data_IF_897668520702
#
_entry.id   IF_897668520702
#
_cell.length_a   1.000
_cell.length_b   1.000
_cell.length_c   1.000
_cell.angle_alpha   90.00
_cell.angle_beta   90.00
_cell.angle_gamma   90.00
#
_symmetry.space_group_name_H-M   'P 1'
#
loop_
_entity.id
_entity.type
_entity.pdbx_description
1 polymer ?
#
# COMPACT_ATOMS: atom_id res chain seq x y z
N UNK A 1 22.78 -36.51 12.24
CA UNK A 1 21.81 -37.62 13.22
C UNK A 1 20.47 -37.70 11.84
N UNK A 2 20.09 -38.48 12.59
CA UNK A 2 18.98 -39.67 11.34
C UNK A 2 17.80 -38.90 12.10
N UNK A 3 16.71 -38.67 11.65
CA UNK A 3 15.72 -38.31 11.91
C UNK A 3 14.49 -39.05 11.31
N UNK A 4 13.05 -39.27 11.91
CA UNK A 4 12.32 -40.16 11.49
C UNK A 4 10.93 -39.06 12.08
N UNK A 5 10.01 -38.74 10.82
CA UNK A 5 9.19 -37.79 11.11
C UNK A 5 7.56 -38.29 11.06
N UNK A 6 7.01 -38.62 11.68
CA UNK A 6 5.82 -39.54 11.64
C UNK A 6 4.13 -38.63 12.59
N UNK A 7 3.35 -39.14 11.52
CA UNK A 7 1.79 -38.76 11.66
C UNK A 7 1.03 -39.65 12.78
N UNK A 8 0.74 -39.10 13.89
CA UNK A 8 -0.51 -39.81 14.48
C UNK A 8 -2.03 -39.74 13.73
N UNK A 9 -2.47 -40.67 13.70
CA UNK A 9 -3.97 -40.41 13.05
C UNK A 9 -4.82 -40.21 13.74
N UNK A 10 -4.78 -40.99 14.49
CA UNK A 10 -5.80 -40.80 15.92
C UNK A 10 -6.59 -39.53 16.66
N UNK A 11 -4.84 -38.38 16.31
CA UNK A 11 -5.29 -37.17 16.89
C UNK A 11 -4.74 -36.34 15.93
N UNK A 12 -4.19 -36.46 14.77
CA UNK A 12 -3.38 -35.36 14.32
C UNK A 12 -2.59 -34.50 14.49
N UNK A 13 -2.11 -35.54 15.10
CA UNK A 13 -0.58 -35.09 15.27
C UNK A 13 0.69 -35.46 14.58
N UNK A 14 1.90 -34.34 14.45
CA UNK A 14 2.81 -34.85 14.05
C UNK A 14 4.29 -34.58 15.21
N UNK A 15 5.26 -36.26 14.76
CA UNK A 15 5.59 -36.37 16.00
C UNK A 15 7.44 -36.75 15.09
N UNK A 16 8.38 -36.44 15.56
CA UNK A 16 9.78 -36.07 15.04
C UNK A 16 10.63 -37.08 16.50
N UNK A 17 11.14 -38.28 15.69
CA UNK A 17 12.26 -39.16 16.26
C UNK A 17 13.66 -38.89 16.11
N UNK A 18 14.25 -38.59 16.43
CA UNK A 18 16.07 -38.42 16.64
C UNK A 18 16.66 -39.67 16.78
N UNK A 19 17.55 -40.32 15.88
CA UNK A 19 18.34 -41.49 16.06
C UNK A 19 19.51 -41.00 15.43
N UNK A 20 20.44 -42.00 16.13
CA UNK A 20 21.81 -42.14 16.08
C UNK A 20 22.40 -42.27 14.83
N UNK A 21 23.49 -42.97 14.44
CA UNK A 21 24.04 -42.89 13.21
C UNK A 21 23.41 -44.20 13.00
N UNK A 22 23.53 -45.26 13.60
CA UNK A 22 23.31 -46.46 13.49
C UNK A 22 21.43 -47.09 13.77
N UNK A 23 20.83 -45.99 13.66
CA UNK A 23 19.28 -45.87 13.45
C UNK A 23 18.43 -46.38 14.87
N UNK A 24 18.96 -46.27 15.99
CA UNK A 24 19.03 -46.05 17.31
C UNK A 24 17.96 -44.95 17.98
N UNK A 25 16.95 -45.22 18.57
CA UNK A 25 16.13 -44.00 19.02
C UNK A 25 17.37 -43.74 20.35
N UNK A 26 17.21 -41.85 19.98
CA UNK A 26 17.75 -41.06 21.08
C UNK A 26 16.75 -40.12 21.79
N UNK A 27 15.76 -39.86 21.10
CA UNK A 27 15.02 -38.55 21.67
C UNK A 27 13.97 -38.72 20.51
N UNK A 28 12.86 -38.04 21.20
CA UNK A 28 11.62 -37.85 20.56
C UNK A 28 10.99 -36.18 20.66
N UNK A 29 10.61 -35.64 20.21
CA UNK A 29 9.32 -34.24 20.47
C UNK A 29 8.37 -34.31 19.65
N UNK A 30 7.43 -33.65 19.65
CA UNK A 30 5.86 -33.44 18.93
C UNK A 30 5.16 -32.84 19.47
N UNK A 31 3.58 -33.95 19.46
CA UNK A 31 2.34 -33.38 19.60
C UNK A 31 1.86 -31.90 19.12
N UNK A 32 2.42 -31.55 17.90
CA UNK A 32 1.74 -30.91 17.06
C UNK A 32 1.07 -30.90 16.07
N UNK A 33 -0.25 -30.60 16.68
CA UNK A 33 -1.01 -30.57 15.61
C UNK A 33 -1.15 -29.95 13.71
N UNK A 34 -1.35 -30.97 13.26
CA UNK A 34 -1.35 -30.73 11.89
C UNK A 34 -1.10 -29.29 11.02
N UNK A 35 -2.45 -28.43 11.88
CA UNK A 35 -2.15 -27.27 11.54
C UNK A 35 -1.04 -25.73 11.98
N UNK A 36 -0.24 -26.67 13.33
CA UNK A 36 0.48 -25.77 13.84
C UNK A 36 1.79 -25.17 13.20
N UNK A 37 2.21 -24.32 13.61
CA UNK A 37 3.76 -23.59 13.02
C UNK A 37 4.79 -24.33 12.77
N UNK A 38 5.07 -25.40 14.04
CA UNK A 38 5.85 -26.39 14.10
C UNK A 38 5.64 -27.53 13.41
N UNK A 39 4.22 -28.20 13.12
CA UNK A 39 4.21 -29.07 11.95
C UNK A 39 4.14 -29.00 10.34
N UNK A 40 4.01 -27.50 9.99
CA UNK A 40 4.11 -26.77 9.15
C UNK A 40 5.77 -26.69 8.81
N UNK A 41 6.56 -26.52 10.15
CA UNK A 41 8.11 -26.26 9.79
C UNK A 41 8.62 -27.45 9.67
N UNK A 42 8.18 -28.21 10.08
CA UNK A 42 8.72 -29.84 9.58
C UNK A 42 7.77 -30.59 8.08
N UNK A 43 6.80 -30.11 7.84
CA UNK A 43 6.49 -30.22 6.67
C UNK A 43 7.59 -29.70 5.50
N UNK A 44 7.83 -28.45 5.78
CA UNK A 44 9.18 -27.42 5.44
C UNK A 44 10.41 -28.59 4.92
N UNK A 45 11.01 -28.91 6.41
CA UNK A 45 11.88 -29.64 6.26
C UNK A 45 12.05 -31.09 5.62
N UNK A 46 10.77 -31.99 5.70
CA UNK A 46 11.20 -33.16 4.94
C UNK A 46 10.57 -33.08 3.72
N UNK A 47 9.56 -32.39 3.21
CA UNK A 47 9.13 -31.71 1.94
C UNK A 47 8.13 -32.49 1.50
N UNK A 48 6.86 -32.85 2.65
CA UNK A 48 5.85 -33.71 2.25
C UNK A 48 5.03 -32.82 3.28
N UNK A 49 3.43 -33.38 2.58
CA UNK A 49 2.38 -32.38 2.93
C UNK A 49 1.20 -33.95 4.23
N UNK A 50 1.75 -33.53 5.58
CA UNK A 50 1.14 -34.17 6.33
C UNK A 50 -0.29 -33.75 6.77
N UNK A 51 -0.78 -32.65 6.43
CA UNK A 51 -2.02 -32.36 6.98
C UNK A 51 -3.25 -32.55 5.49
N UNK A 52 -2.85 -32.67 4.52
CA UNK A 52 -3.48 -33.27 3.25
C UNK A 52 -4.16 -31.92 2.56
N UNK A 53 -3.53 -30.56 2.73
CA UNK A 53 -4.37 -29.70 2.24
C UNK A 53 -3.77 -29.17 0.58
N UNK A 54 -2.61 -30.23 -0.17
CA UNK A 54 -1.96 -29.78 -1.32
C UNK A 54 -1.02 -28.77 -1.62
N UNK A 55 -0.55 -28.78 -0.38
CA UNK A 55 0.65 -27.42 -0.10
C UNK A 55 1.71 -28.03 1.14
N UNK A 56 3.15 -27.83 0.90
CA UNK A 56 4.24 -28.28 1.68
C UNK A 56 4.61 -27.00 2.50
N UNK A 57 4.17 -27.33 3.81
CA UNK A 57 4.49 -26.08 5.03
C UNK A 57 3.46 -25.29 5.17
N UNK A 58 3.72 -24.00 5.72
CA UNK A 58 2.06 -23.22 5.87
C UNK A 58 1.99 -22.36 4.94
N UNK A 59 0.32 -22.87 4.97
CA UNK A 59 -0.36 -22.71 3.58
C UNK A 59 -0.62 -21.08 3.75
N UNK A 60 -0.02 -20.09 4.58
CA UNK A 60 -0.36 -18.84 4.43
C UNK A 60 1.24 -18.58 3.65
N UNK A 61 2.27 -19.34 3.21
CA UNK A 61 3.31 -19.18 2.86
C UNK A 61 3.33 -19.22 1.28
N UNK A 62 2.00 -19.14 0.80
CA UNK A 62 2.10 -19.57 -0.34
C UNK A 62 2.34 -17.51 -1.26
N UNK A 63 2.70 -16.47 -0.51
CA UNK A 63 3.42 -15.53 -1.35
C UNK A 63 4.93 -15.63 -1.32
N UNK A 64 5.57 -15.64 -2.25
CA UNK A 64 7.09 -15.09 -2.55
C UNK A 64 6.86 -13.77 -1.80
N UNK A 65 7.64 -13.66 -1.09
CA UNK A 65 7.76 -12.13 -0.41
C UNK A 65 8.15 -10.91 -1.08
N UNK A 66 7.02 -10.70 -2.05
CA UNK A 66 6.97 -9.66 -2.58
C UNK A 66 6.80 -8.73 -1.66
N UNK A 67 7.42 -8.33 -1.07
CA UNK A 67 7.75 -7.12 -0.06
C UNK A 67 6.80 -6.94 0.84
N UNK A 68 6.80 -7.25 2.42
CA UNK A 68 6.43 -7.57 3.27
C UNK A 68 6.04 -5.90 4.17
N UNK A 69 5.78 -5.29 3.29
CA UNK A 69 5.86 -3.82 3.50
C UNK A 69 5.43 -2.92 2.15
N UNK A 70 4.79 -3.89 1.10
CA UNK A 70 3.78 -2.84 0.47
C UNK A 70 2.39 -2.70 1.30
N UNK A 71 1.34 -1.42 1.51
CA UNK A 71 0.68 -1.30 2.41
C UNK A 71 -0.12 -1.84 1.38
N UNK A 72 -1.32 -2.42 1.87
CA UNK A 72 -2.85 -2.78 1.18
C UNK A 72 -3.17 -1.10 0.94
N UNK A 73 -3.73 -0.72 -0.33
CA UNK A 73 -4.53 0.36 -0.42
C UNK A 73 -5.99 -0.02 0.61
N UNK A 74 -5.96 1.58 1.04
CA UNK A 74 -7.63 1.48 2.05
C UNK A 74 -8.39 2.37 0.64
N UNK A 75 -8.99 1.96 -0.15
CA UNK A 75 -9.99 2.05 -0.73
C UNK A 75 -11.59 2.26 -0.45
N UNK A 76 -12.32 3.99 -0.79
CA UNK A 76 -13.72 4.06 -0.91
C UNK A 76 -14.36 3.39 -1.90
N UNK A 77 -15.92 4.19 -1.77
CA UNK A 77 -16.56 3.02 -2.81
C UNK A 77 -16.65 4.64 -4.28
N UNK A 78 -18.05 4.51 -4.77
CA UNK A 78 -17.64 5.72 -5.48
C UNK A 78 -19.02 6.67 -5.10
N UNK A 79 -19.34 6.60 -3.74
CA UNK A 79 -19.93 7.71 -2.48
C UNK A 79 -19.40 8.49 -1.77
N UNK A 80 -19.28 9.35 -1.42
CA UNK A 80 -18.98 10.49 0.16
C UNK A 80 -18.43 9.42 0.70
N UNK A 81 -17.36 9.38 1.38
CA UNK A 81 -16.68 8.43 2.20
C UNK A 81 -16.01 9.06 3.06
N UNK A 82 -15.75 8.36 4.45
CA UNK A 82 -15.23 8.85 5.37
C UNK A 82 -14.14 7.71 5.81
N UNK A 83 -12.65 8.12 5.35
CA UNK A 83 -11.66 7.34 4.81
C UNK A 83 -10.52 7.79 6.17
N UNK A 84 -10.02 6.85 6.98
CA UNK A 84 -8.91 6.92 8.00
C UNK A 84 -8.35 5.75 7.99
N UNK A 85 -7.03 6.32 7.91
CA UNK A 85 -5.65 5.98 7.52
C UNK A 85 -5.49 5.36 9.13
N UNK A 86 -3.92 4.30 9.18
CA UNK A 86 -3.26 3.52 10.75
C UNK A 86 -2.27 4.88 10.97
N UNK A 87 -1.58 4.16 11.68
CA UNK A 87 0.19 4.93 12.18
C UNK A 87 1.38 4.31 11.66
N UNK A 88 0.61 3.61 10.28
CA UNK A 88 1.55 3.20 9.48
C UNK A 88 1.73 3.51 8.39
N UNK A 89 2.34 4.10 7.00
CA UNK A 89 2.76 4.27 5.67
C UNK A 89 1.16 4.13 5.53
N UNK A 90 0.25 4.65 4.89
CA UNK A 90 -0.85 4.25 3.87
C UNK A 90 -0.81 4.53 2.40
N UNK A 91 -1.80 3.70 1.48
CA UNK A 91 -2.48 4.17 0.31
C UNK A 91 -3.92 4.36 0.43
N UNK A 92 -4.42 5.44 0.51
CA UNK A 92 -5.06 5.97 0.65
C UNK A 92 -6.05 6.25 -0.50
N UNK A 93 -7.29 5.44 -1.41
CA UNK A 93 -7.71 6.20 -2.48
C UNK A 93 -9.13 6.61 -2.23
N UNK A 94 -9.71 7.77 -2.25
CA UNK A 94 -11.27 7.78 -2.06
C UNK A 94 -12.21 7.45 -2.85
N UNK A 95 -11.58 7.13 -4.30
CA UNK A 95 -12.46 6.75 -5.43
C UNK A 95 -13.70 7.84 -5.89
N UNK A 96 -14.90 7.72 -6.29
CA UNK A 96 -15.67 8.70 -6.71
C UNK A 96 -16.23 9.40 -5.65
N UNK A 97 -16.96 10.66 -5.44
CA UNK A 97 -17.38 11.31 -3.90
C UNK A 97 -16.68 12.41 -3.74
N UNK A 98 -17.06 13.05 -2.99
CA UNK A 98 -16.80 13.69 -2.20
C UNK A 98 -15.97 13.23 -0.61
N UNK A 99 -14.62 12.98 -0.48
CA UNK A 99 -14.33 11.74 0.57
C UNK A 99 -14.08 13.17 1.83
N UNK A 100 -13.46 12.38 2.21
CA UNK A 100 -12.53 13.15 3.98
C UNK A 100 -12.03 12.04 4.04
N UNK A 101 -10.42 12.20 3.81
CA UNK A 101 -9.41 11.13 4.23
C UNK A 101 -8.64 12.09 5.16
N UNK A 102 -8.21 11.18 5.96
CA UNK A 102 -7.22 11.37 7.42
C UNK A 102 -6.00 9.80 7.17
N UNK A 103 -4.89 10.60 6.77
CA UNK A 103 -3.80 9.30 6.96
C UNK A 103 -3.01 8.98 8.26
N UNK A 104 -3.57 9.61 9.11
CA UNK A 104 -2.81 9.53 10.42
C UNK A 104 -1.14 9.75 10.91
N UNK A 105 -0.81 8.82 11.12
CA UNK A 105 0.91 8.87 10.98
C UNK A 105 1.47 8.46 10.39
N UNK A 106 2.54 7.89 9.69
CA UNK A 106 3.42 7.47 9.23
C UNK A 106 3.75 8.53 7.28
N UNK A 107 4.23 8.02 6.68
CA UNK A 107 4.51 8.19 5.07
C UNK A 107 3.40 8.14 4.19
N UNK A 108 2.18 8.83 4.14
CA UNK A 108 1.10 8.62 3.43
C UNK A 108 0.78 9.03 1.94
N UNK A 109 -0.25 8.62 1.57
CA UNK A 109 -0.18 8.27 -0.09
C UNK A 109 -1.75 8.49 -0.32
N UNK A 110 -1.83 9.86 -0.51
CA UNK A 110 -3.50 10.29 -0.86
C UNK A 110 -3.23 10.50 -2.72
N UNK A 111 -4.38 8.88 -3.09
CA UNK A 111 -3.98 8.94 -4.40
C UNK A 111 -5.61 9.14 -5.05
N UNK A 112 -5.00 9.48 -6.12
CA UNK A 112 -6.25 10.15 -7.40
C UNK A 112 -5.81 9.42 -8.20
N UNK A 113 -6.44 8.26 -9.02
CA UNK A 113 -6.60 7.79 -10.55
C UNK A 113 -6.87 8.41 -11.33
N UNK A 114 -7.71 9.69 -11.57
CA UNK A 114 -8.18 10.30 -12.64
C UNK A 114 -8.73 11.67 -11.88
N UNK A 115 -8.53 12.69 -12.40
CA UNK A 115 -8.74 13.79 -12.42
C UNK A 115 -10.49 14.65 -12.21
N UNK A 116 -11.35 13.93 -12.21
CA UNK A 116 -12.38 13.94 -11.89
C UNK A 116 -13.43 12.66 -11.24
N UNK A 117 -12.81 12.43 -10.01
CA UNK A 117 -13.10 11.94 -9.03
C UNK A 117 -13.90 12.24 -7.75
N UNK A 118 -13.73 13.72 -7.79
CA UNK A 118 -14.53 14.79 -6.89
C UNK A 118 -13.70 15.53 -6.10
N UNK A 119 -13.92 16.26 -5.06
CA UNK A 119 -12.92 16.70 -4.09
C UNK A 119 -13.09 16.58 -2.98
N UNK A 120 -11.84 15.88 -2.60
CA UNK A 120 -11.72 15.47 -1.43
C UNK A 120 -11.06 16.34 -0.48
N UNK A 121 -11.43 15.71 0.97
CA UNK A 121 -10.92 16.84 1.96
C UNK A 121 -9.73 16.00 2.73
N UNK A 122 -8.58 16.22 2.35
CA UNK A 122 -7.84 15.90 3.41
C UNK A 122 -7.23 16.49 4.73
N UNK A 123 -7.53 16.03 5.59
CA UNK A 123 -7.68 16.54 7.22
C UNK A 123 -6.10 16.96 7.62
N UNK A 124 -5.17 16.10 7.48
CA UNK A 124 -3.80 16.04 8.32
C UNK A 124 -2.80 15.94 7.83
N UNK A 125 -2.51 16.05 6.17
CA UNK A 125 -1.56 16.29 5.52
C UNK A 125 -0.45 17.05 6.34
N UNK A 126 0.90 16.09 6.06
CA UNK A 126 2.00 17.02 6.48
C UNK A 126 2.88 16.36 5.75
N UNK A 127 4.05 17.25 4.93
CA UNK A 127 5.07 16.72 4.31
C UNK A 127 6.35 16.47 4.85
N UNK A 128 6.05 16.77 6.24
CA UNK A 128 7.65 16.61 7.18
C UNK A 128 6.96 15.01 7.52
N UNK A 129 6.09 14.43 7.36
CA UNK A 129 6.03 12.85 7.90
C UNK A 129 6.22 12.28 6.42
N UNK A 130 6.78 12.64 5.03
CA UNK A 130 6.78 12.26 4.07
C UNK A 130 5.51 11.73 3.02
N UNK A 131 4.61 12.42 3.49
CA UNK A 131 3.49 12.12 2.79
C UNK A 131 3.40 12.74 1.40
N UNK A 132 2.40 12.46 0.36
CA UNK A 132 2.51 12.51 -0.50
C UNK A 132 1.06 12.57 -1.54
N UNK A 133 0.44 13.21 -2.23
CA UNK A 133 -0.61 13.67 -3.35
C UNK A 133 0.18 13.01 -4.12
N UNK A 134 -0.44 11.26 -4.54
CA UNK A 134 -0.23 10.45 -5.69
C UNK A 134 -1.29 10.48 -6.90
N UNK A 135 -0.95 11.01 -8.20
CA UNK A 135 -1.85 10.75 -9.47
C UNK A 135 -1.11 10.03 -10.12
N UNK A 136 -2.31 9.47 -11.21
CA UNK A 136 -2.01 8.71 -11.74
C UNK A 136 -1.62 9.43 -13.48
N UNK A 137 -0.53 8.97 -14.28
CA UNK A 137 -0.07 9.59 -15.12
C UNK A 137 -1.22 9.49 -16.19
N UNK A 138 -1.66 8.42 -16.24
CA UNK A 138 -2.29 7.89 -17.32
C UNK A 138 -4.02 9.00 -17.21
N UNK A 139 -4.68 8.57 -16.46
CA UNK A 139 -5.84 9.54 -15.66
C UNK A 139 -5.97 10.65 -15.94
N UNK A 140 -4.83 11.46 -15.35
CA UNK A 140 -4.59 13.08 -15.37
C UNK A 140 -4.07 13.80 -16.55
N UNK A 141 -2.82 12.52 -17.63
CA UNK A 141 -2.43 13.32 -18.66
C UNK A 141 -1.81 14.50 -18.78
N UNK A 142 -1.96 15.55 -19.55
CA UNK A 142 -1.00 16.72 -19.25
C UNK A 142 0.35 16.57 -19.76
N UNK A 143 0.64 15.58 -19.95
CA UNK A 143 2.07 15.39 -19.99
C UNK A 143 3.30 15.02 -19.19
N UNK A 144 2.06 14.28 -17.60
CA UNK A 144 3.00 13.68 -16.89
C UNK A 144 3.53 12.76 -17.52
N UNK A 145 4.58 12.21 -16.93
CA UNK A 145 5.27 11.00 -17.36
C UNK A 145 5.01 10.05 -15.85
N UNK A 146 4.85 8.52 -16.37
CA UNK A 146 4.69 7.53 -15.15
C UNK A 146 6.16 7.34 -14.19
N UNK A 147 5.83 7.56 -13.31
CA UNK A 147 7.20 7.34 -12.56
C UNK A 147 8.25 8.37 -12.32
N UNK A 148 7.96 9.47 -13.16
CA UNK A 148 8.56 10.68 -13.17
C UNK A 148 8.46 11.75 -12.16
N UNK A 149 9.19 12.11 -11.59
CA UNK A 149 9.01 13.42 -10.48
C UNK A 149 8.96 14.66 -11.19
N UNK A 150 7.46 15.52 -10.83
CA UNK A 150 7.16 16.63 -11.56
C UNK A 150 8.52 17.31 -11.26
N UNK A 151 8.68 18.76 -12.19
CA UNK A 151 9.42 19.91 -11.53
C UNK A 151 9.17 20.69 -10.77
N UNK A 152 9.75 21.93 -10.52
CA UNK A 152 9.29 22.93 -9.89
C UNK A 152 8.71 24.21 -10.92
N UNK A 153 8.54 23.46 -11.99
CA UNK A 153 8.37 24.49 -13.36
C UNK A 153 6.65 24.23 -13.97
N UNK A 154 6.28 22.94 -12.74
CA UNK A 154 5.21 22.35 -13.09
C UNK A 154 4.34 22.44 -11.89
N UNK A 155 4.61 23.02 -11.03
CA UNK A 155 3.63 23.87 -9.55
C UNK A 155 3.84 24.65 -8.98
N UNK A 156 3.03 25.69 -9.27
CA UNK A 156 2.61 27.10 -8.87
C UNK A 156 1.86 27.34 -7.53
N UNK A 157 1.93 28.35 -6.91
CA UNK A 157 1.14 28.29 -5.23
C UNK A 157 0.32 29.89 -6.05
N UNK A 158 -0.98 29.57 -6.04
CA UNK A 158 -1.95 30.90 -6.20
C UNK A 158 -3.54 30.29 -6.67
N UNK A 159 -3.54 31.00 -7.61
CA UNK A 159 -5.31 30.66 -8.18
C UNK A 159 -4.82 30.03 -9.63
N UNK A 160 -4.37 30.21 -10.21
CA UNK A 160 -4.48 30.09 -11.85
C UNK A 160 -2.86 29.55 -12.27
N UNK A 161 -2.85 28.80 -13.49
CA UNK A 161 -1.30 28.25 -13.62
C UNK A 161 -1.02 29.85 -14.46
N UNK A 162 0.36 30.11 -14.26
CA UNK A 162 1.49 31.19 -14.49
C UNK A 162 2.29 30.59 -16.14
N UNK A 163 2.24 29.50 -16.61
CA UNK A 163 2.66 29.41 -17.72
C UNK A 163 2.04 27.90 -18.62
N UNK A 164 1.97 28.17 -19.46
CA UNK A 164 1.58 26.52 -20.55
C UNK A 164 2.08 25.07 -19.59
N UNK A 165 3.57 25.08 -18.68
CA UNK A 165 4.18 24.29 -18.11
C UNK A 165 3.48 23.76 -16.70
N UNK A 166 3.03 24.65 -15.95
CA UNK A 166 2.21 24.48 -14.74
C UNK A 166 1.17 23.27 -15.03
N UNK A 167 1.16 22.68 -14.09
CA UNK A 167 0.40 21.32 -13.90
C UNK A 167 -0.74 20.80 -12.80
N UNK A 168 0.10 21.73 -11.47
CA UNK A 168 -0.55 21.82 -10.26
C UNK A 168 -0.52 23.13 -9.84
N UNK A 169 -1.02 23.66 -9.12
CA UNK A 169 -1.50 24.75 -9.05
C UNK A 169 -2.42 24.31 -7.15
N UNK A 170 -1.61 25.05 -6.11
CA UNK A 170 -2.11 25.13 -4.71
C UNK A 170 -2.57 26.66 -4.44
N UNK A 171 -3.85 26.80 -3.77
CA UNK A 171 -4.22 27.98 -3.38
C UNK A 171 -3.98 27.76 -1.86
N UNK A 172 -2.83 28.45 -1.27
CA UNK A 172 -2.84 28.80 0.37
C UNK A 172 -3.42 29.28 1.30
N UNK A 173 -4.55 30.03 0.92
CA UNK A 173 -5.80 30.68 1.19
C UNK A 173 -6.77 29.60 1.58
N UNK A 174 -7.14 28.73 0.57
CA UNK A 174 -7.96 28.19 0.38
C UNK A 174 -7.74 26.42 0.89
N UNK A 175 -6.52 25.75 0.66
CA UNK A 175 -5.90 24.75 0.59
C UNK A 175 -6.85 23.87 -0.20
N UNK A 176 -7.22 24.74 -1.39
CA UNK A 176 -7.63 24.19 -2.68
C UNK A 176 -6.22 23.67 -3.72
N UNK A 177 -5.72 22.19 -3.95
CA UNK A 177 -5.07 21.62 -4.98
C UNK A 177 -5.58 21.45 -6.36
N UNK A 178 -5.68 22.09 -7.49
CA UNK A 178 -6.16 22.23 -8.20
C UNK A 178 -4.83 21.14 -9.67
N UNK A 179 -5.58 20.37 -10.71
CA UNK A 179 -4.89 19.72 -11.40
C UNK A 179 -5.27 21.08 -13.26
N UNK A 180 -4.14 21.52 -13.81
CA UNK A 180 -4.02 21.77 -14.96
C UNK A 180 -3.88 21.22 -16.43
N UNK A 181 -4.73 20.51 -17.14
CA UNK A 181 -4.20 20.11 -18.13
C UNK A 181 -2.87 20.53 -19.22
N UNK A 182 -3.27 21.77 -19.87
CA UNK A 182 -2.54 22.54 -20.56
C UNK A 182 -1.91 23.84 -20.07
N UNK A 183 -2.31 24.32 -18.53
CA UNK A 183 -1.46 25.45 -17.88
C UNK A 183 -2.49 26.19 -18.22
N UNK A 184 -1.80 27.50 -18.74
CA UNK A 184 -2.17 28.92 -19.40
C UNK A 184 -3.19 28.65 -20.67
N UNK A 185 -3.47 27.23 -21.08
CA UNK A 185 -4.27 27.38 -22.43
C UNK A 185 -6.13 26.97 -22.09
N UNK A 186 -6.64 26.64 -22.73
CA UNK A 186 -7.90 26.73 -23.24
C UNK A 186 -8.84 25.13 -21.74
N UNK A 187 -7.98 24.69 -21.50
CA UNK A 187 -8.79 24.12 -20.21
C UNK A 187 -8.42 24.62 -19.17
N UNK A 188 -9.61 24.85 -18.08
CA UNK A 188 -9.76 25.25 -17.23
C UNK A 188 -9.41 24.28 -16.16
N UNK A 189 -8.43 24.97 -14.82
CA UNK A 189 -7.77 23.74 -13.63
C UNK A 189 -8.86 23.32 -13.25
N UNK A 190 -8.87 22.38 -12.70
CA UNK A 190 -10.62 21.06 -11.93
C UNK A 190 -9.22 21.03 -10.77
N UNK A 191 -9.90 21.76 -9.35
CA UNK A 191 -9.83 21.21 -8.64
C UNK A 191 -10.00 19.62 -7.96
N UNK A 192 -8.93 18.75 -7.30
CA UNK A 192 -9.04 17.41 -7.31
C UNK A 192 -8.84 17.27 -5.34
N UNK A 193 -8.23 18.31 -4.90
CA UNK A 193 -8.55 18.31 -3.23
C UNK A 193 -8.58 19.33 -2.64
N UNK A 194 -9.30 19.54 -1.22
CA UNK A 194 -8.66 20.42 -0.68
C UNK A 194 -7.85 20.11 0.60
N UNK A 195 -6.50 20.75 1.22
CA UNK A 195 -6.21 20.33 2.52
C UNK A 195 -6.62 21.22 3.69
N UNK A 196 -7.11 20.33 4.85
CA UNK A 196 -7.52 21.57 5.21
C UNK A 196 -6.57 22.06 6.14
N UNK A 197 -5.42 21.47 6.26
CA UNK A 197 -4.24 21.84 7.52
C UNK A 197 -3.53 23.63 6.59
N UNK A 198 -3.73 23.14 5.44
CA UNK A 198 -3.09 24.88 4.16
C UNK A 198 -1.65 24.08 4.50
N UNK A 199 -1.43 22.88 4.52
CA UNK A 199 0.41 22.95 4.37
C UNK A 199 1.59 23.59 3.24
N UNK A 200 2.54 23.88 3.57
CA UNK A 200 3.25 24.48 2.36
C UNK A 200 3.19 22.91 2.06
N UNK A 201 3.12 23.62 0.65
CA UNK A 201 2.75 22.06 -0.24
C UNK A 201 3.87 22.56 -1.63
N UNK A 202 4.56 21.87 -2.15
CA UNK A 202 5.59 21.49 -3.06
C UNK A 202 5.72 20.61 -4.06
N UNK A 203 6.49 20.75 -5.42
CA UNK A 203 6.66 19.75 -6.38
C UNK A 203 7.03 18.72 -6.12
N UNK A 204 7.93 18.79 -4.61
CA UNK A 204 8.17 17.46 -4.49
C UNK A 204 7.04 16.41 -3.45
N UNK A 205 5.93 16.99 -3.12
CA UNK A 205 5.13 16.68 -2.22
C UNK A 205 4.63 15.86 -3.54
N UNK A 206 4.47 16.45 -4.91
CA UNK A 206 3.49 15.35 -5.85
C UNK A 206 3.98 14.21 -6.72
N UNK A 207 3.58 12.99 -6.29
CA UNK A 207 3.93 11.59 -6.48
C UNK A 207 3.20 11.46 -8.07
N UNK A 208 3.65 11.04 -8.72
CA UNK A 208 3.37 10.56 -10.59
C UNK A 208 3.90 9.18 -10.17
N UNK A 209 2.54 7.79 -10.41
CA UNK A 209 2.55 6.88 -10.39
C UNK A 209 3.01 6.18 -11.76
N UNK A 210 3.27 4.93 -11.17
CA UNK A 210 4.27 4.30 -12.50
C UNK A 210 2.98 3.32 -12.87
#
# INVERSE_FOLDING_TARGET
VNQVLWKYNDGNYLHLWTLDSNWNWQSSTGWWGLNSSEAFTQETNFQQDFNGDNQIGNPSLGILAVSANVPEPIIGSSNDDIITGTADNNILIGGLGKDTITGGAGSDRFTFNNRNEGIDTITDFLSSQGDKIAVSAAGFGGGLAAGVAITTAQFVLGTTALNASNRFIYNTITGGLFFDGDGTGTLAAIQIATLSSKPTLTASDILVLV
#
